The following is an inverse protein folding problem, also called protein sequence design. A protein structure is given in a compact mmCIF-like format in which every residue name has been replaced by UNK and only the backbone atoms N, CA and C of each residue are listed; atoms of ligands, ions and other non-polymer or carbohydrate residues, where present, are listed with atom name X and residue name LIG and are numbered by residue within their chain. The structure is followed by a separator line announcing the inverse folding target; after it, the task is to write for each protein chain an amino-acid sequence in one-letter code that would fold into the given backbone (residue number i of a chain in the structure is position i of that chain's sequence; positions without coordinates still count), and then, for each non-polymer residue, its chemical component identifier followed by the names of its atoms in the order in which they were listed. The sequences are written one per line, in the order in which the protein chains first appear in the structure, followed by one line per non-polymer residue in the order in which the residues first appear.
data_IF_903279122048
#
_entry.id   IF_903279122048
#
_cell.length_a   1.000
_cell.length_b   1.000
_cell.length_c   1.000
_cell.angle_alpha   90.00
_cell.angle_beta   90.00
_cell.angle_gamma   90.00
#
_symmetry.space_group_name_H-M   'P 1'
#
loop_
_entity.id
_entity.type
_entity.pdbx_description
1 polymer ?
#
# COMPACT_ATOMS: atom_id res chain seq x y z
N UNK A 1 -22.89 -1.00 -1.55
CA UNK A 1 -22.49 0.70 -0.39
C UNK A 1 -23.04 1.67 -0.77
N UNK A 2 -23.24 2.42 -0.22
CA UNK A 2 -23.50 3.98 -0.30
C UNK A 2 -22.30 4.70 -0.86
N UNK A 3 -22.49 5.76 -1.67
CA UNK A 3 -21.37 6.18 -2.51
C UNK A 3 -20.79 5.74 -3.53
N UNK A 4 -20.45 4.08 -3.43
CA UNK A 4 -19.78 3.48 -4.18
C UNK A 4 -20.33 3.69 -5.91
N UNK A 5 -21.13 4.25 -6.14
CA UNK A 5 -21.24 4.24 -7.69
C UNK A 5 -20.96 6.04 -7.96
N UNK A 6 -21.41 6.81 -7.08
CA UNK A 6 -21.59 8.50 -6.98
C UNK A 6 -20.28 9.04 -7.01
N UNK A 7 -19.23 8.21 -6.72
CA UNK A 7 -17.51 8.86 -6.99
C UNK A 7 -17.16 8.25 -8.30
N UNK A 8 -17.62 7.34 -8.75
CA UNK A 8 -17.45 6.95 -10.02
C UNK A 8 -17.91 7.51 -11.37
N UNK A 9 -18.09 8.56 -11.36
CA UNK A 9 -18.52 9.14 -12.55
C UNK A 9 -17.71 9.73 -13.53
N UNK A 10 -17.16 9.80 -14.69
CA UNK A 10 -16.44 9.46 -15.93
C UNK A 10 -16.33 11.31 -16.08
N UNK A 11 -17.61 12.07 -16.48
CA UNK A 11 -18.23 13.58 -16.54
C UNK A 11 -17.29 14.38 -15.59
N UNK A 12 -17.67 14.05 -14.48
CA UNK A 12 -16.80 14.37 -12.53
C UNK A 12 -15.56 13.91 -13.22
N UNK A 13 -15.13 13.06 -13.43
CA UNK A 13 -13.12 12.90 -13.29
C UNK A 13 -12.69 13.37 -14.44
N UNK A 14 -13.66 14.14 -15.85
CA UNK A 14 -12.69 14.81 -16.57
C UNK A 14 -12.66 16.23 -16.07
N UNK A 15 -14.00 16.99 -15.65
CA UNK A 15 -14.11 17.94 -15.10
C UNK A 15 -12.66 18.51 -14.38
N UNK A 16 -12.64 17.36 -13.06
CA UNK A 16 -11.55 17.75 -12.05
C UNK A 16 -10.72 17.82 -12.58
N UNK A 17 -9.73 16.71 -13.98
CA UNK A 17 -8.85 16.98 -14.76
C UNK A 17 -8.42 18.07 -14.65
N UNK A 18 -9.62 18.94 -15.73
CA UNK A 18 -9.36 19.58 -16.74
C UNK A 18 -8.97 20.89 -15.36
N UNK A 19 -9.86 21.14 -14.26
CA UNK A 19 -9.62 21.71 -12.87
C UNK A 19 -7.75 21.73 -12.28
N UNK A 20 -7.73 20.66 -12.36
CA UNK A 20 -6.63 20.16 -11.89
C UNK A 20 -5.28 20.39 -12.70
N UNK A 21 -5.42 20.76 -14.20
CA UNK A 21 -4.33 21.08 -15.12
C UNK A 21 -4.21 22.77 -15.11
N UNK A 22 -5.47 23.32 -14.94
CA UNK A 22 -5.54 24.50 -15.11
C UNK A 22 -4.65 25.50 -14.04
N UNK A 23 -4.93 24.63 -12.99
CA UNK A 23 -4.18 25.46 -11.54
C UNK A 23 -2.45 25.04 -11.36
N UNK A 24 -2.58 23.50 -12.40
CA UNK A 24 -0.98 23.33 -12.20
C UNK A 24 -0.26 24.14 -13.34
N UNK A 25 -0.98 24.89 -14.03
CA UNK A 25 -0.06 25.81 -15.40
C UNK A 25 -0.20 27.13 -14.35
N UNK A 26 -1.23 27.22 -13.67
CA UNK A 26 -1.04 28.76 -12.66
C UNK A 26 -0.01 28.31 -12.00
N UNK A 27 0.34 27.27 -11.26
CA UNK A 27 1.48 27.00 -10.00
C UNK A 27 2.36 27.01 -11.15
N UNK A 28 2.89 27.27 -12.07
CA UNK A 28 4.13 26.84 -13.70
C UNK A 28 4.69 25.62 -13.39
N UNK A 29 3.70 24.65 -13.22
CA UNK A 29 4.31 23.13 -13.54
C UNK A 29 4.51 22.69 -14.40
N UNK A 30 5.82 22.01 -14.89
CA UNK A 30 6.47 21.66 -15.88
C UNK A 30 6.97 20.06 -15.59
N UNK A 31 7.34 19.74 -16.91
CA UNK A 31 7.70 18.21 -16.80
C UNK A 31 9.26 18.43 -16.03
N UNK A 32 10.28 19.24 -16.34
CA UNK A 32 11.35 19.71 -15.91
C UNK A 32 11.14 20.03 -14.53
N UNK A 33 9.92 20.82 -13.73
CA UNK A 33 9.86 21.15 -12.62
C UNK A 33 8.83 20.72 -11.94
N UNK A 34 8.01 19.64 -11.83
CA UNK A 34 7.08 18.84 -11.39
C UNK A 34 6.76 19.07 -10.10
N UNK A 35 5.07 19.43 -10.03
CA UNK A 35 4.55 19.49 -8.04
C UNK A 35 4.48 18.20 -8.14
N UNK A 36 5.16 17.63 -6.91
CA UNK A 36 5.16 17.03 -6.08
C UNK A 36 4.19 16.48 -5.54
N UNK A 37 3.16 15.05 -5.47
CA UNK A 37 2.11 14.85 -4.45
C UNK A 37 2.59 13.70 -4.10
N UNK A 38 2.48 13.53 -2.65
CA UNK A 38 3.04 11.97 -1.76
C UNK A 38 1.86 11.71 -0.97
N UNK A 39 1.88 10.40 -1.68
CA UNK A 39 0.25 9.65 -0.75
C UNK A 39 1.14 8.62 0.30
N UNK A 40 0.64 8.22 1.00
CA UNK A 40 0.69 7.09 2.26
C UNK A 40 0.15 5.92 2.36
N UNK A 41 -0.82 6.03 1.51
CA UNK A 41 -1.54 4.69 1.09
C UNK A 41 -1.57 3.28 0.03
N UNK A 42 -1.27 2.16 0.46
CA UNK A 42 -1.53 1.53 -1.00
C UNK A 42 -2.56 1.45 -1.47
N UNK A 43 -3.85 1.77 -0.69
CA UNK A 43 -5.12 1.62 -1.95
C UNK A 43 -4.73 2.94 -2.85
N UNK A 44 -4.63 3.80 -2.39
CA UNK A 44 -4.28 5.36 -3.34
C UNK A 44 -3.26 4.39 -4.14
N UNK A 45 -1.99 4.22 -3.90
CA UNK A 45 -1.66 3.95 -4.86
C UNK A 45 -1.62 2.81 -5.65
N UNK A 46 -2.89 1.33 -5.69
CA UNK A 46 -3.59 0.75 -5.79
C UNK A 46 -4.79 1.63 -6.66
N UNK A 47 -5.55 2.50 -6.63
CA UNK A 47 -6.50 3.55 -7.75
C UNK A 47 -5.35 4.48 -9.01
N UNK A 48 -4.56 5.10 -8.31
CA UNK A 48 -3.64 5.60 -9.22
C UNK A 48 -3.69 4.48 -10.31
N UNK A 49 -2.54 3.88 -10.01
CA UNK A 49 -1.92 2.77 -10.93
C UNK A 49 -2.84 2.34 -11.87
N UNK A 50 -4.15 1.70 -11.06
CA UNK A 50 -5.48 0.98 -11.49
C UNK A 50 -6.16 1.69 -12.61
N UNK A 51 -6.65 2.86 -12.15
CA UNK A 51 -7.67 4.11 -12.89
C UNK A 51 -5.75 4.57 -14.05
N UNK A 52 -4.94 4.64 -14.13
CA UNK A 52 -3.79 5.88 -14.83
C UNK A 52 -3.78 6.56 -14.39
N UNK A 53 -4.04 7.38 -13.15
CA UNK A 53 -4.66 8.72 -12.89
C UNK A 53 -2.86 9.06 -13.07
N UNK A 54 -2.01 8.77 -12.80
CA UNK A 54 -0.44 9.01 -13.61
C UNK A 54 -0.17 9.30 -15.12
N UNK A 55 -1.18 9.19 -16.07
CA UNK A 55 -1.37 9.29 -17.20
C UNK A 55 -1.77 10.59 -17.35
N UNK A 56 -2.98 10.72 -16.29
CA UNK A 56 -4.25 11.24 -17.00
C UNK A 56 -3.99 12.98 -16.28
N UNK A 57 -3.23 12.64 -15.09
CA UNK A 57 -2.95 14.09 -14.75
C UNK A 57 -2.68 14.96 -15.56
N UNK A 58 -1.98 16.26 -15.25
CA UNK A 58 -1.34 17.24 -15.94
C UNK A 58 0.20 16.57 -15.96
N UNK A 59 1.24 16.96 -16.79
CA UNK A 59 2.79 16.59 -17.14
C UNK A 59 3.31 17.00 -16.44
N UNK A 60 2.95 17.71 -15.55
CA UNK A 60 3.84 18.70 -14.30
C UNK A 60 3.82 18.06 -13.06
N UNK A 61 2.64 17.42 -12.58
CA UNK A 61 2.16 16.76 -11.73
C UNK A 61 2.90 15.29 -11.29
N UNK A 62 3.87 14.89 -10.41
CA UNK A 62 4.33 13.57 -10.47
C UNK A 62 4.27 12.93 -8.85
N UNK A 63 3.64 11.54 -9.03
CA UNK A 63 3.40 11.12 -7.76
C UNK A 63 4.00 10.37 -6.66
N UNK A 64 4.45 10.87 -5.76
CA UNK A 64 5.58 9.79 -4.78
C UNK A 64 4.63 9.28 -4.11
N UNK A 65 4.71 8.05 -4.26
CA UNK A 65 4.51 6.77 -3.38
C UNK A 65 5.35 6.72 -2.13
N UNK A 66 5.17 7.32 -1.17
CA UNK A 66 5.39 6.50 0.25
C UNK A 66 5.15 5.31 0.90
N UNK A 67 5.73 5.06 2.06
CA UNK A 67 5.64 4.13 2.83
C UNK A 67 3.86 3.70 3.39
N UNK A 68 3.31 3.63 2.32
CA UNK A 68 1.88 3.32 2.80
C UNK A 68 1.67 1.90 3.18
N UNK A 69 2.44 0.66 2.91
CA UNK A 69 2.42 -0.62 3.21
C UNK A 69 2.21 -0.99 4.57
N UNK A 70 2.08 -1.24 5.90
CA UNK A 70 2.00 -0.74 7.17
C UNK A 70 3.04 -2.71 7.41
N UNK A 71 2.83 -3.54 6.67
CA UNK A 71 3.33 -4.53 6.72
C UNK A 71 4.85 -4.39 5.92
N UNK A 72 5.17 -3.81 4.80
CA UNK A 72 5.99 -3.47 4.10
C UNK A 72 7.43 -2.29 5.65
N UNK A 73 7.07 -1.76 6.07
CA UNK A 73 7.93 -1.22 7.22
C UNK A 73 7.76 -1.47 8.43
N UNK A 74 7.12 -3.03 8.77
CA UNK A 74 7.11 -3.65 9.89
C UNK A 74 8.68 -3.39 10.40
N UNK A 75 9.06 -3.05 11.52
CA UNK A 75 10.60 -3.81 11.90
C UNK A 75 10.78 -5.31 11.74
N UNK A 76 11.77 -5.75 11.54
CA UNK A 76 11.86 -6.88 11.59
C UNK A 76 12.35 -7.54 12.44
N UNK A 77 12.81 -6.83 13.56
CA UNK A 77 12.99 -7.84 14.98
C UNK A 77 11.70 -8.36 15.82
N UNK A 78 10.59 -7.17 15.41
CA UNK A 78 9.55 -7.81 16.63
C UNK A 78 8.55 -9.01 15.74
N UNK A 79 8.00 -8.79 14.94
CA UNK A 79 7.49 -10.28 14.00
C UNK A 79 7.79 -11.27 14.15
N UNK A 80 9.53 -11.37 13.89
CA UNK A 80 9.93 -12.84 13.90
C UNK A 80 10.37 -13.71 15.29
N UNK A 81 10.93 -12.31 16.20
CA UNK A 81 10.98 -12.82 17.92
C UNK A 81 9.88 -13.47 18.16
N UNK A 82 8.74 -12.79 17.89
CA UNK A 82 7.50 -13.62 18.29
C UNK A 82 7.17 -15.07 18.23
N UNK A 83 7.68 -15.80 17.39
CA UNK A 83 7.93 -16.81 17.57
C UNK A 83 9.26 -17.88 18.67
N UNK A 84 8.89 -18.62 19.57
CA UNK A 84 9.54 -19.16 20.40
C UNK A 84 9.80 -20.03 19.91
N UNK A 85 11.26 -20.83 19.60
CA UNK A 85 11.92 -21.97 19.03
C UNK A 85 12.49 -22.53 19.95
N UNK A 86 11.98 -23.66 20.88
CA UNK A 86 10.85 -24.53 20.50
C UNK A 86 9.57 -23.48 20.52
N UNK A 87 8.53 -24.67 19.99
CA UNK A 87 7.33 -23.41 19.78
C UNK A 87 6.81 -24.34 21.57
N UNK A 88 6.04 -23.65 22.24
CA UNK A 88 5.46 -24.06 23.54
C UNK A 88 3.79 -25.18 23.10
N UNK A 89 3.67 -26.30 23.66
CA UNK A 89 2.29 -26.84 23.61
C UNK A 89 1.34 -26.04 23.22
N UNK A 90 0.31 -26.02 22.61
CA UNK A 90 -0.96 -24.81 22.94
C UNK A 90 -1.00 -23.44 22.29
N UNK A 91 0.26 -22.86 21.79
CA UNK A 91 0.26 -21.63 21.64
C UNK A 91 -0.04 -21.50 19.93
N UNK A 92 -1.04 -21.04 19.89
CA UNK A 92 -1.48 -20.24 18.12
C UNK A 92 -1.02 -18.69 17.58
N UNK A 93 -0.29 -18.86 16.65
CA UNK A 93 -0.29 -17.59 16.61
C UNK A 93 -0.99 -17.27 15.13
N UNK A 94 -1.53 -16.31 15.62
CA UNK A 94 -2.80 -15.58 14.83
C UNK A 94 -2.26 -13.85 13.61
N UNK A 95 -2.11 -14.42 12.63
CA UNK A 95 -2.09 -13.13 11.34
C UNK A 95 -2.35 -12.53 10.52
N UNK A 96 -2.43 -11.90 9.75
CA UNK A 96 -2.61 -11.58 8.36
C UNK A 96 -1.86 -12.62 7.25
N UNK A 97 -2.25 -12.57 6.08
CA UNK A 97 -1.58 -13.74 5.18
C UNK A 97 -0.57 -12.51 4.85
N UNK A 98 -0.24 -11.28 4.58
CA UNK A 98 0.84 -11.06 4.30
C UNK A 98 2.13 -10.65 4.35
N UNK A 99 2.05 -10.84 6.19
CA UNK A 99 3.63 -10.84 6.89
C UNK A 99 3.91 -12.48 6.57
N UNK A 100 3.55 -13.47 6.53
CA UNK A 100 3.82 -14.48 6.43
C UNK A 100 5.03 -15.35 5.66
N UNK A 101 4.63 -14.96 4.42
CA UNK A 101 6.15 -15.19 3.77
C UNK A 101 7.31 -14.27 3.77
N UNK A 102 6.90 -13.06 4.56
CA UNK A 102 8.42 -12.46 5.20
C UNK A 102 9.23 -12.65 5.31
N UNK A 103 10.50 -12.53 5.24
CA UNK A 103 12.06 -12.88 5.50
C UNK A 103 11.90 -12.26 6.85
N UNK A 104 13.04 -12.99 8.14
CA UNK A 104 13.04 -12.40 9.07
C UNK A 104 14.35 -13.28 9.54
N UNK A 105 14.92 -12.93 10.55
CA UNK A 105 16.44 -12.67 11.55
C UNK A 105 16.55 -14.70 11.44
N UNK A 106 15.31 -15.43 12.04
CA UNK A 106 15.26 -16.80 11.78
C UNK A 106 14.59 -17.50 11.54
N UNK A 107 13.84 -17.10 9.47
CA UNK A 107 13.52 -17.68 8.99
C UNK A 107 12.10 -16.96 8.81
N UNK A 108 10.95 -17.09 7.93
CA UNK A 108 9.32 -16.62 7.70
C UNK A 108 8.71 -17.80 8.62
N UNK A 109 7.44 -16.84 9.02
CA UNK A 109 6.44 -17.58 9.55
C UNK A 109 6.03 -18.80 9.00
N UNK A 110 6.13 -18.77 7.49
CA UNK A 110 5.94 -19.53 6.41
C UNK A 110 6.61 -21.37 6.99
N UNK A 111 8.25 -20.93 7.13
CA UNK A 111 9.03 -21.79 7.58
C UNK A 111 8.80 -22.42 9.22
N UNK A 112 8.55 -21.29 9.83
CA UNK A 112 8.15 -21.86 10.84
C UNK A 112 6.59 -22.72 11.04
N UNK A 113 5.78 -22.65 10.49
CA UNK A 113 4.46 -23.42 9.94
C UNK A 113 5.04 -24.92 9.16
N UNK A 114 5.90 -24.71 8.55
CA UNK A 114 6.37 -26.20 8.16
C UNK A 114 6.97 -26.83 9.11
N UNK A 115 7.49 -26.29 9.82
CA UNK A 115 8.12 -26.87 11.33
C UNK A 115 7.91 -27.61 12.47
N UNK A 116 6.21 -27.25 12.54
CA UNK A 116 4.89 -27.71 13.13
C UNK A 116 4.33 -26.62 14.11
N UNK A 117 4.91 -25.03 13.69
CA UNK A 117 3.91 -24.12 14.60
C UNK A 117 2.61 -24.26 14.02
N UNK A 118 1.99 -23.62 15.20
CA UNK A 118 0.21 -23.37 15.04
C UNK A 118 -0.34 -22.30 14.38
N UNK A 119 0.37 -21.64 13.30
CA UNK A 119 0.36 -20.62 12.85
C UNK A 119 -1.44 -20.46 11.75
N UNK A 120 -2.22 -19.38 11.94
CA UNK A 120 -3.57 -19.39 11.57
C UNK A 120 -3.54 -17.77 10.78
N UNK A 121 -4.33 -17.97 9.60
CA UNK A 121 -4.59 -16.65 8.88
C UNK A 121 -6.31 -16.27 9.22
N UNK A 122 -6.29 -14.55 9.71
CA UNK A 122 -7.33 -14.27 10.28
C UNK A 122 -7.41 -12.74 8.34
N UNK A 123 -8.81 -12.36 8.87
CA UNK A 123 -9.25 -11.54 7.94
C UNK A 123 -10.27 -10.47 9.05
#
# INVERSE_FOLDING_TARGET
MKFASEFRDPALARSLLAAIAARADEMGATRARPLHIMEICGGHTHAIFRYGLDRLVHEGIEFIHGPGCPVCVLPIPPLHQSIPIPHPPHLILTTFPHPIPLPGARGSLLQAKARGADIRMVY
#
